data_IF_364407258791
#
_entry.id   IF_364407258791
#
_cell.length_a   1.000
_cell.length_b   1.000
_cell.length_c   1.000
_cell.angle_alpha   90.00
_cell.angle_beta   90.00
_cell.angle_gamma   90.00
#
_symmetry.space_group_name_H-M   'P 1'
#
loop_
_entity.id
_entity.type
_entity.pdbx_description
1 polymer ?
#
# COMPACT_ATOMS: atom_id res chain seq x y z
N UNK A 1 62.76 -4.75 -56.88
CA UNK A 1 61.27 -5.23 -57.52
C UNK A 1 60.42 -5.08 -55.82
N UNK A 2 59.78 -3.41 -56.25
CA UNK A 2 59.19 -3.17 -55.11
C UNK A 2 57.62 -3.68 -55.62
N UNK A 3 57.07 -4.38 -54.32
CA UNK A 3 55.14 -4.52 -54.71
C UNK A 3 54.74 -3.71 -53.79
N UNK A 4 53.69 -2.72 -54.64
CA UNK A 4 52.51 -2.06 -54.33
C UNK A 4 51.94 -2.91 -53.88
N UNK A 5 51.35 -3.07 -52.72
CA UNK A 5 50.25 -3.83 -51.16
C UNK A 5 49.20 -3.02 -51.68
N UNK A 6 48.39 -3.02 -52.47
CA UNK A 6 46.85 -2.41 -53.06
C UNK A 6 45.99 -2.52 -51.16
N UNK A 7 46.10 -1.84 -50.27
CA UNK A 7 45.48 -1.74 -49.10
C UNK A 7 43.80 -1.51 -49.17
N UNK A 8 43.21 -2.75 -49.11
CA UNK A 8 41.67 -2.89 -49.12
C UNK A 8 40.75 -1.23 -48.75
N UNK A 9 40.40 -0.68 -49.00
CA UNK A 9 39.55 0.00 -48.63
C UNK A 9 38.74 -0.45 -47.88
N UNK A 10 38.13 -0.35 -46.24
CA UNK A 10 37.31 -0.91 -45.71
C UNK A 10 36.01 -0.02 -45.76
N UNK A 11 34.71 -0.27 -46.60
CA UNK A 11 33.88 0.70 -46.89
C UNK A 11 32.83 0.20 -45.57
N UNK A 12 32.62 1.31 -44.98
CA UNK A 12 31.68 1.46 -44.30
C UNK A 12 30.37 1.44 -44.29
N UNK A 13 29.69 0.20 -43.64
CA UNK A 13 27.87 0.16 -44.28
C UNK A 13 26.81 0.59 -43.70
N UNK A 14 27.38 2.03 -43.45
CA UNK A 14 25.68 3.07 -43.45
C UNK A 14 24.99 1.91 -43.05
N UNK A 15 24.30 1.40 -43.64
CA UNK A 15 23.18 0.87 -43.35
C UNK A 15 22.65 -0.41 -42.44
N UNK A 16 24.01 -1.09 -42.12
CA UNK A 16 24.19 -1.39 -40.98
C UNK A 16 23.82 -1.07 -39.90
N UNK A 17 25.24 0.44 -39.66
CA UNK A 17 24.59 0.93 -38.30
C UNK A 17 23.35 1.78 -37.93
N UNK A 18 22.60 2.12 -39.32
CA UNK A 18 21.27 2.57 -39.01
C UNK A 18 20.22 1.89 -38.62
N UNK A 19 20.65 0.56 -38.69
CA UNK A 19 19.53 -0.74 -38.15
C UNK A 19 19.75 -0.98 -36.73
N UNK A 20 21.02 -1.14 -36.81
CA UNK A 20 21.40 -1.04 -34.89
C UNK A 20 21.26 -0.08 -34.00
N UNK A 21 21.17 0.78 -34.78
CA UNK A 21 20.63 2.25 -33.88
C UNK A 21 19.02 1.80 -33.82
N UNK A 22 18.44 1.77 -34.87
CA UNK A 22 17.03 1.97 -34.85
C UNK A 22 16.98 0.38 -34.07
N UNK A 23 17.19 -0.06 -33.75
CA UNK A 23 16.65 -1.67 -32.99
C UNK A 23 17.16 -1.07 -30.77
N UNK A 24 18.04 -0.22 -30.75
CA UNK A 24 18.93 0.30 -29.74
C UNK A 24 17.70 1.77 -29.06
N UNK A 25 17.20 2.08 -30.15
CA UNK A 25 16.34 3.17 -29.63
C UNK A 25 14.80 2.54 -29.76
N UNK A 26 14.70 2.04 -30.19
CA UNK A 26 13.23 1.04 -29.88
C UNK A 26 13.42 0.35 -28.74
N UNK A 27 14.69 -0.90 -28.13
CA UNK A 27 14.75 -1.00 -27.19
C UNK A 27 14.66 -0.08 -25.96
N UNK A 28 15.58 1.18 -26.03
CA UNK A 28 14.88 2.07 -25.30
C UNK A 28 14.05 2.61 -24.73
N UNK A 29 12.67 2.95 -25.89
CA UNK A 29 11.42 3.26 -25.90
C UNK A 29 10.88 2.08 -25.40
N UNK A 30 10.82 1.10 -25.87
CA UNK A 30 10.12 0.18 -25.02
C UNK A 30 10.37 0.17 -23.41
N UNK A 31 11.79 -0.34 -23.14
CA UNK A 31 12.33 0.07 -21.52
C UNK A 31 11.86 0.99 -21.12
N UNK A 32 11.97 2.30 -21.55
CA UNK A 32 11.43 3.63 -20.83
C UNK A 32 9.67 3.27 -20.24
N UNK A 33 9.07 2.72 -21.56
CA UNK A 33 7.56 3.20 -21.12
C UNK A 33 6.67 1.94 -20.03
N UNK A 34 7.93 1.20 -20.08
CA UNK A 34 7.94 -0.50 -18.99
C UNK A 34 8.09 0.27 -17.68
N UNK A 35 9.34 0.82 -17.67
CA UNK A 35 9.86 1.73 -16.01
C UNK A 35 8.88 2.71 -15.96
N UNK A 36 8.23 3.36 -16.61
CA UNK A 36 7.25 4.66 -16.19
C UNK A 36 5.98 4.38 -15.87
N UNK A 37 5.50 3.14 -16.46
CA UNK A 37 4.71 2.58 -16.24
C UNK A 37 4.88 1.63 -15.02
N UNK A 38 5.69 0.71 -15.08
CA UNK A 38 6.36 0.09 -12.98
C UNK A 38 6.70 1.36 -12.41
N UNK A 39 7.09 2.29 -12.57
CA UNK A 39 6.73 3.24 -11.55
C UNK A 39 5.94 4.06 -10.81
N UNK A 40 4.57 4.24 -12.10
CA UNK A 40 3.51 4.34 -11.48
C UNK A 40 2.74 3.74 -11.07
N UNK A 41 2.33 2.03 -11.36
CA UNK A 41 1.75 1.35 -10.74
C UNK A 41 2.77 1.12 -9.25
N UNK A 42 3.78 0.59 -8.84
CA UNK A 42 4.57 0.96 -7.67
C UNK A 42 4.08 1.95 -6.43
N UNK A 43 3.63 3.16 -7.09
CA UNK A 43 3.32 4.04 -6.09
C UNK A 43 1.96 4.40 -6.15
N UNK A 44 1.21 3.96 -7.11
CA UNK A 44 -0.46 3.41 -6.68
C UNK A 44 -0.38 2.60 -5.70
N UNK A 45 0.31 1.22 -5.93
CA UNK A 45 0.18 0.11 -4.63
C UNK A 45 0.36 0.83 -3.30
N UNK A 46 1.73 1.54 -3.03
CA UNK A 46 2.37 2.55 -1.97
C UNK A 46 1.36 3.30 -1.75
N UNK A 47 0.62 3.90 -2.67
CA UNK A 47 -0.72 4.90 -1.84
C UNK A 47 -1.92 3.60 -1.33
N UNK A 48 -2.12 2.77 -2.11
CA UNK A 48 -2.84 2.17 -1.82
C UNK A 48 -3.07 1.05 -0.46
N UNK A 49 -1.71 0.40 -0.02
CA UNK A 49 -1.16 0.14 0.96
C UNK A 49 -1.62 0.92 1.93
N UNK A 50 -0.71 2.60 2.11
CA UNK A 50 -1.11 3.60 2.87
C UNK A 50 -2.51 3.92 3.22
N UNK A 51 -3.76 3.84 2.25
CA UNK A 51 -5.21 3.86 2.41
C UNK A 51 -5.58 3.14 2.92
N UNK A 52 -5.29 2.16 3.10
CA UNK A 52 -5.65 0.24 3.48
C UNK A 52 -5.06 0.69 4.92
N UNK A 53 -3.96 1.26 5.48
CA UNK A 53 -3.37 1.19 7.00
C UNK A 53 -4.28 2.31 7.83
N UNK A 54 -4.51 3.42 7.01
CA UNK A 54 -5.22 4.67 7.77
C UNK A 54 -6.93 3.86 8.17
N UNK A 55 -7.47 3.45 7.11
CA UNK A 55 -8.51 2.53 7.06
C UNK A 55 -8.46 2.02 8.67
N UNK A 56 -7.35 0.63 8.77
CA UNK A 56 -7.18 0.28 9.79
C UNK A 56 -7.04 0.87 11.44
N UNK A 57 -6.49 2.15 10.98
CA UNK A 57 -5.99 2.67 12.32
C UNK A 57 -7.33 3.76 12.98
N UNK A 58 -8.49 4.03 11.80
CA UNK A 58 -9.37 4.48 11.76
C UNK A 58 -10.52 3.52 12.51
N UNK A 59 -10.62 2.30 12.35
CA UNK A 59 -11.21 1.36 12.75
C UNK A 59 -10.83 1.25 14.25
N UNK A 60 -9.51 0.82 14.72
CA UNK A 60 -8.75 0.57 16.06
C UNK A 60 -9.43 1.79 16.37
N UNK A 61 -9.20 3.65 16.30
CA UNK A 61 -10.12 4.56 16.83
C UNK A 61 -11.63 4.35 17.09
N UNK A 62 -12.05 3.86 16.41
CA UNK A 62 -13.16 4.11 16.86
C UNK A 62 -14.15 3.02 17.38
N UNK A 63 -13.18 2.29 17.86
CA UNK A 63 -12.88 0.94 18.36
C UNK A 63 -13.18 1.68 19.90
N UNK A 64 -11.51 2.04 20.02
CA UNK A 64 -11.12 2.45 21.71
C UNK A 64 -12.45 3.55 22.17
N UNK A 65 -12.84 4.43 21.49
CA UNK A 65 -13.43 5.22 21.63
C UNK A 65 -14.59 4.40 22.12
N UNK A 66 -15.32 3.65 21.47
CA UNK A 66 -16.65 2.86 22.37
C UNK A 66 -16.30 2.53 23.13
N UNK A 67 -14.59 1.89 23.25
CA UNK A 67 -14.94 1.20 24.58
C UNK A 67 -14.57 2.46 25.51
N UNK A 68 -14.12 3.52 25.61
CA UNK A 68 -14.00 4.11 26.45
C UNK A 68 -15.84 4.66 27.05
N UNK A 69 -16.23 5.03 25.93
CA UNK A 69 -17.73 5.52 26.20
C UNK A 69 -18.46 4.15 27.17
N UNK A 70 -18.21 2.81 26.41
CA UNK A 70 -18.61 1.92 27.39
C UNK A 70 -17.89 1.70 28.74
N UNK A 71 -16.59 2.13 29.18
CA UNK A 71 -16.16 2.16 30.39
C UNK A 71 -16.54 3.45 31.01
N UNK A 72 -16.51 4.34 30.50
CA UNK A 72 -16.88 6.10 31.39
C UNK A 72 -18.62 5.74 31.71
N UNK A 73 -19.72 5.16 30.87
CA UNK A 73 -20.95 5.08 31.01
C UNK A 73 -21.06 3.74 32.48
N UNK A 74 -20.31 2.91 32.05
CA UNK A 74 -20.00 1.43 33.45
C UNK A 74 -19.49 1.70 34.57
N UNK A 75 -18.38 2.82 34.83
CA UNK A 75 -18.20 3.25 35.62
C UNK A 75 -18.45 4.22 36.24
N UNK A 76 -18.99 5.22 35.72
CA UNK A 76 -20.19 6.24 36.14
C UNK A 76 -21.41 5.56 36.84
N UNK A 77 -21.71 4.64 36.57
CA UNK A 77 -23.22 3.79 36.98
C UNK A 77 -22.42 3.53 38.45
N UNK A 78 -21.43 2.58 38.53
CA UNK A 78 -21.26 1.52 39.51
C UNK A 78 -20.82 2.51 40.60
N UNK A 79 -19.90 3.88 40.11
CA UNK A 79 -19.46 4.94 41.06
C UNK A 79 -20.60 5.54 42.10
N UNK A 80 -21.74 5.76 41.11
CA UNK A 80 -23.44 6.32 41.35
C UNK A 80 -23.54 5.49 42.37
N UNK A 81 -23.89 4.33 41.79
CA UNK A 81 -24.45 3.17 43.12
C UNK A 81 -24.06 2.83 44.09
N UNK A 82 -22.44 2.79 43.94
CA UNK A 82 -21.25 2.77 45.54
C UNK A 82 -21.54 3.95 46.50
N UNK A 83 -21.59 5.21 45.89
CA UNK A 83 -21.80 6.56 46.48
C UNK A 83 -23.19 6.45 47.32
N UNK A 84 -24.36 5.82 46.66
CA UNK A 84 -25.47 5.81 47.29
C UNK A 84 -25.76 4.57 48.18
N UNK A 85 -24.69 3.74 48.59
CA UNK A 85 -24.94 2.61 49.19
C UNK A 85 -25.46 1.34 48.69
N UNK A 86 -25.34 1.43 47.44
CA UNK A 86 -26.31 -0.06 46.79
C UNK A 86 -25.13 -0.58 46.44
N UNK A 87 -24.73 -1.66 46.99
CA UNK A 87 -23.85 -2.94 46.43
C UNK A 87 -24.33 -3.48 45.29
N UNK A 88 -23.31 -4.46 44.49
CA UNK A 88 -23.70 -4.73 43.43
C UNK A 88 -24.78 -6.36 43.62
N UNK A 89 -25.59 -6.51 43.69
CA UNK A 89 -26.47 -7.41 43.94
C UNK A 89 -26.31 -8.83 42.58
N UNK A 90 -25.11 -9.33 42.68
CA UNK A 90 -25.32 -10.29 41.46
C UNK A 90 -25.92 -11.39 41.31
N UNK A 91 -27.14 -11.54 42.54
CA UNK A 91 -28.41 -12.48 42.23
C UNK A 91 -29.65 -12.16 41.38
N UNK A 92 -29.45 -10.55 41.28
CA UNK A 92 -30.73 -10.41 40.51
C UNK A 92 -30.49 -9.76 38.86
N UNK A 93 -29.25 -10.43 37.92
CA UNK A 93 -29.30 -10.08 37.01
C UNK A 93 -29.80 -11.43 36.39
N UNK A 94 -31.20 -11.14 36.07
CA UNK A 94 -31.97 -11.77 34.91
C UNK A 94 -31.37 -11.59 33.57
N UNK A 95 -30.68 -12.47 33.06
CA UNK A 95 -30.25 -12.29 31.66
C UNK A 95 -31.38 -12.77 30.61
N UNK A 96 -32.50 -12.35 30.24
CA UNK A 96 -33.63 -12.22 29.74
C UNK A 96 -33.13 -12.60 28.12
N UNK A 97 -32.79 -14.16 28.33
CA UNK A 97 -32.93 -14.44 26.59
C UNK A 97 -34.16 -14.67 25.84
N UNK A 98 -34.54 -13.58 25.28
CA UNK A 98 -35.62 -13.62 24.69
C UNK A 98 -35.13 -14.30 22.95
N UNK A 99 -34.88 -15.89 23.53
CA UNK A 99 -35.55 -16.40 22.09
C UNK A 99 -37.15 -16.25 21.69
N UNK A 100 -37.31 -15.89 20.92
CA UNK A 100 -38.58 -16.24 19.94
C UNK A 100 -38.14 -14.79 18.20
#
# INVERSE_FOLDING_TARGET
MAKIVKRKKRRFNFQGFIFVFLLISGFFYLLSSVFLRTYNNSLSLKKQSILSQIATLEIENDSIEVLIQSLSTRDRVITIANDNGLTLDQSNIITITTGE
#
